data_IF_335731816075
#
_entry.id   IF_335731816075
#
_cell.length_a   1.000
_cell.length_b   1.000
_cell.length_c   1.000
_cell.angle_alpha   90.00
_cell.angle_beta   90.00
_cell.angle_gamma   90.00
#
_symmetry.space_group_name_H-M   'P 1'
#
loop_
_entity.id
_entity.type
_entity.pdbx_description
1 polymer ?
#
# COMPACT_ATOMS: atom_id res chain seq x y z
N UNK A 1 -0.52 -7.61 -6.99
CA UNK A 1 -1.39 -6.61 -7.73
C UNK A 1 -2.14 -7.82 -9.04
N UNK A 2 -3.67 -7.07 -9.59
CA UNK A 2 -4.37 -7.36 -10.63
C UNK A 2 -3.69 -6.51 -12.07
N UNK A 3 -3.71 -7.34 -12.79
CA UNK A 3 -3.83 -6.57 -14.16
C UNK A 3 -4.67 -5.53 -14.59
N UNK A 4 -5.41 -5.70 -14.25
CA UNK A 4 -6.87 -4.94 -14.53
C UNK A 4 -6.48 -3.50 -13.93
N UNK A 5 -5.72 -3.41 -13.35
CA UNK A 5 -5.22 -2.46 -12.24
C UNK A 5 -4.57 -1.13 -13.01
N UNK A 6 -3.04 -2.05 -13.52
CA UNK A 6 -2.36 -1.52 -13.85
C UNK A 6 -2.89 -0.91 -15.59
N UNK A 7 -4.09 -1.59 -16.15
CA UNK A 7 -4.75 -0.97 -17.41
C UNK A 7 -5.09 0.18 -17.18
N UNK A 8 -6.05 0.16 -16.01
CA UNK A 8 -6.86 1.31 -15.61
C UNK A 8 -5.73 2.84 -15.55
N UNK A 9 -4.73 2.09 -14.73
CA UNK A 9 -4.16 3.27 -14.16
C UNK A 9 -2.65 3.46 -14.74
N UNK A 10 -2.32 3.33 -16.17
CA UNK A 10 -0.84 2.68 -16.49
C UNK A 10 0.59 3.53 -15.51
N UNK A 11 0.32 4.69 -15.00
CA UNK A 11 0.89 6.14 -14.66
C UNK A 11 1.74 5.08 -13.34
N UNK A 12 1.26 3.67 -12.58
CA UNK A 12 1.72 3.00 -11.83
C UNK A 12 2.97 2.42 -12.26
N UNK A 13 3.07 2.73 -13.47
CA UNK A 13 4.70 1.88 -14.31
C UNK A 13 5.82 2.91 -14.14
N UNK A 14 5.06 4.21 -14.54
CA UNK A 14 6.62 5.21 -13.94
C UNK A 14 6.99 5.24 -12.47
N UNK A 15 6.55 4.34 -11.46
CA UNK A 15 7.11 4.26 -10.24
C UNK A 15 7.92 2.95 -9.80
N UNK A 16 8.90 3.17 -9.32
CA UNK A 16 9.19 1.71 -8.84
C UNK A 16 8.84 0.71 -8.32
N UNK A 17 8.93 -0.92 -9.38
CA UNK A 17 8.38 -1.22 -8.34
C UNK A 17 8.26 -1.86 -7.38
N UNK A 18 9.75 -2.39 -6.98
CA UNK A 18 10.44 -3.49 -5.88
C UNK A 18 10.43 -1.96 -4.73
N UNK A 19 10.78 -1.49 -4.95
CA UNK A 19 10.90 0.39 -3.70
C UNK A 19 9.45 0.70 -3.36
N UNK A 20 8.28 0.42 -4.22
CA UNK A 20 7.51 1.52 -3.73
C UNK A 20 6.18 0.61 -3.93
N UNK A 21 5.62 0.11 -5.50
CA UNK A 21 4.37 -0.75 -5.61
C UNK A 21 4.49 -1.74 -5.08
N UNK A 22 5.39 -2.60 -5.01
CA UNK A 22 5.27 -4.04 -4.60
C UNK A 22 4.95 -4.03 -3.16
N UNK A 23 5.70 -3.17 -2.17
CA UNK A 23 5.97 -2.89 -0.61
C UNK A 23 4.37 -2.44 -0.20
N UNK A 24 3.80 -1.06 -0.87
CA UNK A 24 2.13 -1.13 -0.39
C UNK A 24 1.31 -1.70 -0.81
N UNK A 25 1.84 -2.65 -1.61
CA UNK A 25 0.67 -3.57 -2.65
C UNK A 25 0.41 -4.59 -0.90
N UNK A 26 1.68 -5.01 -0.58
CA UNK A 26 1.95 -6.44 0.36
C UNK A 26 1.17 -5.47 1.96
N UNK A 27 1.61 -4.18 2.21
CA UNK A 27 1.14 -3.91 3.46
C UNK A 27 -0.26 -3.84 3.31
N UNK A 28 -0.77 -3.14 2.33
CA UNK A 28 -2.29 -3.15 2.16
C UNK A 28 -3.10 -4.86 1.98
N UNK A 29 -2.50 -5.94 1.94
CA UNK A 29 -2.75 -6.89 1.85
C UNK A 29 -2.99 -7.69 3.47
N UNK A 30 -1.91 -7.21 4.02
CA UNK A 30 -1.81 -7.63 5.16
C UNK A 30 -2.93 -6.81 6.25
N UNK A 31 -3.00 -5.38 5.99
CA UNK A 31 -4.07 -5.04 6.62
C UNK A 31 -5.79 -5.22 6.02
N UNK A 32 -5.76 -5.46 4.90
CA UNK A 32 -6.82 -6.54 4.97
C UNK A 32 -7.44 -7.50 5.25
N UNK A 33 -5.80 -8.99 5.27
CA UNK A 33 -6.33 -10.13 6.00
C UNK A 33 -6.41 -9.59 7.92
N UNK A 34 -6.03 -8.87 8.74
CA UNK A 34 -6.02 -8.46 9.56
C UNK A 34 -7.53 -7.18 9.56
N UNK A 35 -8.35 -7.17 8.81
CA UNK A 35 -9.26 -5.87 8.56
C UNK A 35 -9.48 -4.90 9.19
N UNK A 36 -8.03 -4.40 8.88
CA UNK A 36 -7.67 -2.87 9.56
C UNK A 36 -8.08 -2.13 8.76
N UNK A 37 -8.73 -2.06 7.57
CA UNK A 37 -9.37 -1.68 6.52
C UNK A 37 -10.97 -1.46 6.72
N UNK A 38 -11.75 -0.70 6.72
CA UNK A 38 -13.15 -0.19 7.02
C UNK A 38 -13.55 -0.55 5.14
N UNK A 39 -12.62 -0.36 4.10
CA UNK A 39 -12.69 -0.26 2.40
C UNK A 39 -11.42 -0.16 2.03
N UNK A 40 -11.36 -1.13 1.04
CA UNK A 40 -10.42 -1.02 0.23
C UNK A 40 -10.31 0.30 -0.08
N UNK A 41 -8.64 0.37 0.36
CA UNK A 41 -8.79 2.24 -0.70
C UNK A 41 -8.22 1.73 -2.35
N UNK A 42 -8.32 2.65 -3.27
CA UNK A 42 -7.68 2.74 -4.38
C UNK A 42 -6.50 2.81 -4.38
N UNK A 43 -5.90 1.55 -5.12
CA UNK A 43 -4.74 0.73 -5.31
C UNK A 43 -3.68 2.15 -5.92
N UNK A 44 -3.96 2.82 -7.02
CA UNK A 44 -3.35 3.62 -7.38
C UNK A 44 -3.33 4.68 -6.21
N UNK A 45 -4.11 5.42 -5.48
CA UNK A 45 -3.87 6.28 -4.91
C UNK A 45 -3.13 6.13 -3.54
N UNK A 46 -2.68 4.83 -3.10
CA UNK A 46 -1.26 4.52 -2.14
C UNK A 46 -0.23 4.47 -2.60
N UNK A 47 0.09 4.21 -4.21
CA UNK A 47 1.20 3.97 -4.82
C UNK A 47 1.72 5.62 -4.68
N UNK A 48 0.76 6.20 -5.09
CA UNK A 48 1.47 7.57 -5.18
C UNK A 48 1.47 8.74 -4.04
N UNK A 49 1.25 8.12 -2.63
CA UNK A 49 1.40 9.43 -1.96
C UNK A 49 2.48 9.15 -1.59
N UNK A 50 3.19 10.18 -0.83
CA UNK A 50 4.35 10.60 -0.14
C UNK A 50 4.81 9.61 0.52
N UNK A 51 5.82 9.38 0.94
CA UNK A 51 6.33 8.04 2.12
C UNK A 51 5.73 8.65 2.91
N UNK A 52 6.65 9.70 3.76
CA UNK A 52 5.75 10.24 5.16
C UNK A 52 4.49 9.97 5.16
N UNK A 53 3.55 10.36 4.19
CA UNK A 53 1.61 10.38 4.57
C UNK A 53 1.20 8.84 4.14
N UNK A 54 1.90 7.91 3.73
CA UNK A 54 1.82 6.51 3.31
C UNK A 54 2.05 5.74 4.97
N UNK A 55 3.03 6.30 5.30
CA UNK A 55 3.66 5.80 6.41
C UNK A 55 2.45 6.04 7.95
N UNK A 56 2.30 7.24 7.95
CA UNK A 56 1.31 7.66 8.88
C UNK A 56 0.01 6.95 8.80
N UNK A 57 -0.30 7.26 7.31
CA UNK A 57 -1.50 6.72 7.21
C UNK A 57 -2.44 5.38 7.33
N UNK A 58 -1.03 4.35 7.29
CA UNK A 58 -0.98 2.85 6.40
C UNK A 58 -0.72 1.72 7.52
N UNK A 59 0.69 2.85 7.53
CA UNK A 59 1.87 1.69 8.99
C UNK A 59 1.72 2.11 10.55
N UNK A 60 1.95 3.62 10.88
CA UNK A 60 1.95 4.17 11.98
C UNK A 60 0.58 3.62 12.75
N UNK A 61 -0.31 4.18 11.99
CA UNK A 61 -1.79 4.75 12.50
C UNK A 61 -2.54 3.58 13.31
N UNK A 62 -1.47 2.09 12.98
CA UNK A 62 -1.87 0.77 13.15
C UNK A 62 -1.01 0.49 14.07
N UNK A 63 -0.82 0.54 15.34
CA UNK A 63 0.04 0.93 16.47
C UNK A 63 0.56 -0.66 16.29
N UNK A 64 -0.38 -1.74 16.85
CA UNK A 64 -0.43 -2.98 17.05
C UNK A 64 0.22 -3.75 16.18
N UNK A 65 -0.01 -3.66 14.87
CA UNK A 65 0.44 -3.95 14.06
C UNK A 65 1.67 -2.92 12.93
N UNK A 66 2.08 -2.06 13.76
CA UNK A 66 3.15 -1.44 13.15
C UNK A 66 4.39 -1.61 12.55
N UNK A 67 4.86 -2.67 13.50
CA UNK A 67 6.15 -3.60 13.45
C UNK A 67 6.27 -4.30 11.88
N UNK A 68 4.93 -5.50 12.31
CA UNK A 68 4.42 -6.32 11.08
C UNK A 68 4.56 -5.74 9.47
N UNK A 69 3.57 -4.01 10.05
CA UNK A 69 3.49 -3.37 8.38
C UNK A 69 4.70 -2.87 7.90
N UNK A 70 5.52 -2.83 8.35
CA UNK A 70 7.05 -2.29 8.33
C UNK A 70 7.97 -3.16 7.82
N UNK A 71 7.57 -4.37 8.07
CA UNK A 71 8.60 -5.61 7.48
C UNK A 71 7.79 -5.95 6.00
N UNK A 72 7.15 -5.52 6.21
CA UNK A 72 6.36 -5.45 4.50
C UNK A 72 6.58 -4.57 3.43
N UNK A 73 7.51 -3.47 4.16
CA UNK A 73 8.61 -2.80 2.91
C UNK A 73 9.54 -3.13 2.50
#
# INVERSE_FOLDING_TARGET
MKFKNVVRRPNVLMLSLEERVIPRYNVLNVMMEKKLLKKRPKFSNVTWLPEAEFLENYVLKNRDYAEELLLCL
#
